data_IF_154575949469
#
_entry.id   IF_154575949469
#
_cell.length_a   1.000
_cell.length_b   1.000
_cell.length_c   1.000
_cell.angle_alpha   90.00
_cell.angle_beta   90.00
_cell.angle_gamma   90.00
#
_symmetry.space_group_name_H-M   'P 1'
#
loop_
_entity.id
_entity.type
_entity.pdbx_description
1 polymer ?
#
# COMPACT_ATOMS: atom_id res chain seq x y z
N UNK A 1 8.40 -4.42 -15.60
CA UNK A 1 7.84 -4.18 -14.49
C UNK A 1 7.33 -2.99 -13.82
N UNK A 2 6.74 -2.63 -12.62
CA UNK A 2 6.43 -1.01 -12.63
C UNK A 2 6.62 -1.17 -11.08
N UNK A 3 7.25 -0.17 -10.43
CA UNK A 3 7.44 -0.84 -8.76
C UNK A 3 6.97 1.09 -8.58
N UNK A 4 6.09 1.02 -7.31
CA UNK A 4 5.11 1.77 -6.57
C UNK A 4 6.38 1.93 -4.82
N UNK A 5 6.37 3.06 -4.52
CA UNK A 5 6.40 3.59 -3.36
C UNK A 5 5.08 4.88 -2.51
N UNK A 6 4.45 3.84 -1.98
CA UNK A 6 3.17 4.78 -1.50
C UNK A 6 3.90 5.08 0.21
N UNK A 7 3.57 6.50 -0.04
CA UNK A 7 3.77 6.68 1.36
C UNK A 7 2.96 7.53 2.37
N UNK A 8 2.73 6.74 3.35
CA UNK A 8 1.74 7.37 4.71
C UNK A 8 2.02 7.98 5.74
N UNK A 9 1.23 8.72 6.26
CA UNK A 9 1.45 9.69 7.83
C UNK A 9 0.26 8.79 8.74
N UNK A 10 0.64 8.31 9.48
CA UNK A 10 -0.31 8.13 9.97
C UNK A 10 -0.57 8.89 11.45
N UNK A 11 -2.41 8.90 11.34
CA UNK A 11 -2.16 9.54 13.09
C UNK A 11 -1.82 9.10 14.29
N UNK A 12 -0.70 9.64 14.93
CA UNK A 12 -0.61 9.77 16.53
C UNK A 12 -1.70 8.86 17.58
N UNK A 13 -1.03 8.06 17.69
CA UNK A 13 -2.05 7.03 18.37
C UNK A 13 -3.37 6.08 17.91
N UNK A 14 -2.95 6.03 16.41
CA UNK A 14 -3.74 5.39 15.99
C UNK A 14 -2.90 4.20 15.26
N UNK A 15 -1.67 3.71 15.52
CA UNK A 15 -0.50 2.79 14.37
C UNK A 15 -1.31 1.44 14.58
N UNK A 16 -1.77 0.72 15.48
CA UNK A 16 -1.95 -0.37 15.62
C UNK A 16 -3.45 -0.74 14.70
N UNK A 17 -4.28 0.21 15.00
CA UNK A 17 -5.48 -0.11 14.27
C UNK A 17 -5.62 -0.04 12.53
N UNK A 18 -3.96 1.06 12.33
CA UNK A 18 -3.53 1.44 10.99
C UNK A 18 -2.88 0.00 10.35
N UNK A 19 -2.01 -0.25 11.14
CA UNK A 19 -1.04 -1.65 10.85
C UNK A 19 -1.88 -3.32 10.70
N UNK A 20 -3.29 -3.07 11.39
CA UNK A 20 -4.32 -3.80 11.05
C UNK A 20 -4.87 -3.70 9.83
N UNK A 21 -5.53 -2.44 9.96
CA UNK A 21 -5.80 -2.59 8.60
C UNK A 21 -5.05 -2.68 7.23
N UNK A 22 -4.10 -2.17 6.75
CA UNK A 22 -3.06 -2.03 6.11
C UNK A 22 -2.78 -3.92 5.61
N UNK A 23 -2.01 -4.30 7.10
CA UNK A 23 -1.65 -5.60 7.26
C UNK A 23 -3.15 -6.76 6.71
N UNK A 24 -4.34 -6.29 6.60
CA UNK A 24 -5.15 -7.38 6.49
C UNK A 24 -5.33 -7.11 4.65
N UNK A 25 -5.22 -5.76 4.27
CA UNK A 25 -4.83 -5.47 3.06
C UNK A 25 -4.13 -6.56 2.41
N UNK A 26 -2.67 -6.20 2.51
CA UNK A 26 -1.72 -6.94 2.29
C UNK A 26 -2.01 -8.31 1.84
N UNK A 27 -2.81 -9.00 3.49
CA UNK A 27 -2.39 -10.38 3.14
C UNK A 27 -3.75 -10.52 1.93
N UNK A 28 -4.80 -10.08 1.72
CA UNK A 28 -5.65 -9.78 0.37
C UNK A 28 -4.90 -9.98 -0.74
N UNK A 29 -3.94 -8.87 -1.29
CA UNK A 29 -3.57 -8.84 -2.38
C UNK A 29 -2.48 -9.78 -2.71
N UNK A 30 -1.96 -10.28 -1.43
CA UNK A 30 -0.97 -11.39 -2.03
C UNK A 30 -1.59 -12.98 -2.11
N UNK A 31 -2.82 -13.24 -1.35
CA UNK A 31 -3.89 -13.93 -1.67
C UNK A 31 -4.37 -14.24 -3.43
N UNK A 32 -4.58 -13.16 -3.81
CA UNK A 32 -5.33 -13.06 -4.55
C UNK A 32 -4.69 -12.15 -6.46
N UNK A 33 -3.90 -11.35 -5.89
CA UNK A 33 -3.75 -11.05 -7.18
C UNK A 33 -1.47 -11.32 -7.54
N UNK A 34 -1.62 -12.24 -8.24
CA UNK A 34 -0.56 -12.89 -8.63
C UNK A 34 0.54 -11.64 -9.33
N UNK A 35 0.15 -11.18 -10.35
CA UNK A 35 0.84 -9.86 -11.00
C UNK A 35 1.46 -8.67 -10.00
N UNK A 36 0.91 -8.97 -8.77
CA UNK A 36 1.29 -8.26 -7.49
C UNK A 36 2.55 -8.94 -6.99
N UNK A 37 3.74 -8.85 -7.69
CA UNK A 37 4.95 -9.64 -7.33
C UNK A 37 5.66 -9.40 -6.13
N UNK A 38 5.99 -8.24 -5.47
CA UNK A 38 6.11 -7.68 -4.40
C UNK A 38 4.98 -6.55 -3.54
N UNK A 39 4.83 -6.93 -2.46
CA UNK A 39 3.90 -6.12 -1.76
C UNK A 39 3.51 -5.98 0.03
N UNK A 40 4.26 -5.11 0.38
CA UNK A 40 5.07 -5.30 1.35
C UNK A 40 5.38 -3.83 1.95
N UNK A 41 4.36 -3.84 3.06
CA UNK A 41 3.99 -2.32 4.47
C UNK A 41 5.32 -2.42 5.32
N UNK A 42 6.31 -1.05 5.08
CA UNK A 42 7.39 -0.98 6.26
C UNK A 42 7.16 0.48 7.06
N UNK A 43 7.55 0.17 7.90
CA UNK A 43 7.76 1.21 8.88
C UNK A 43 8.55 2.34 8.95
N UNK A 44 8.59 3.43 8.90
CA UNK A 44 10.07 4.19 9.01
C UNK A 44 10.64 4.06 10.44
N UNK A 45 11.98 3.92 10.32
CA UNK A 45 12.56 3.49 11.77
C UNK A 45 13.18 4.53 12.30
N UNK A 46 12.69 5.91 11.99
CA UNK A 46 13.13 6.73 12.19
C UNK A 46 12.05 7.74 12.89
N UNK A 47 10.69 7.79 12.25
CA UNK A 47 9.69 8.63 12.12
C UNK A 47 8.18 7.08 12.81
N UNK A 48 7.86 6.57 13.50
CA UNK A 48 6.82 5.44 14.03
C UNK A 48 5.45 5.57 13.67
N UNK A 49 5.15 7.02 12.93
CA UNK A 49 3.95 7.79 12.39
C UNK A 49 4.09 7.44 11.08
N UNK A 50 5.32 7.04 10.24
CA UNK A 50 5.48 7.64 8.72
C UNK A 50 5.48 5.65 8.64
N UNK A 51 4.92 5.53 7.25
CA UNK A 51 4.67 4.31 6.65
C UNK A 51 5.25 4.36 5.18
N UNK A 52 5.72 2.75 4.79
CA UNK A 52 5.61 2.79 2.83
C UNK A 52 5.50 1.55 2.94
N UNK A 53 4.40 1.53 1.54
CA UNK A 53 4.26 0.34 0.44
C UNK A 53 4.86 -0.11 -0.49
N UNK A 54 5.63 -1.03 -0.03
CA UNK A 54 6.87 -1.16 -1.61
C UNK A 54 5.94 -1.92 -2.16
N UNK A 55 5.64 -1.84 -3.59
CA UNK A 55 4.75 -2.53 -4.50
C UNK A 55 5.69 -2.88 -5.94
N UNK A 56 5.62 -4.02 -6.71
CA UNK A 56 6.11 -4.33 -7.61
C UNK A 56 5.13 -5.22 -8.41
N UNK A 57 4.64 -4.80 -9.77
CA UNK A 57 3.69 -4.96 -10.58
C UNK A 57 4.74 -5.33 -12.05
N UNK A 58 4.13 -7.14 -12.13
CA UNK A 58 4.62 -7.77 -13.05
C UNK A 58 4.75 -6.92 -14.83
N UNK A 59 3.28 -6.21 -14.64
CA UNK A 59 2.83 -5.58 -15.87
C UNK A 59 1.90 -4.45 -15.35
N UNK A 60 1.77 -3.78 -16.92
CA UNK A 60 0.38 -2.48 -16.55
C UNK A 60 -0.97 -2.89 -16.29
N UNK A 61 -1.26 -4.86 -16.97
CA UNK A 61 -2.92 -4.34 -16.97
C UNK A 61 -2.69 -5.24 -15.49
N UNK A 62 -1.68 -5.81 -14.59
CA UNK A 62 -1.57 -6.21 -12.89
C UNK A 62 -1.56 -4.77 -12.53
N UNK A 63 -1.17 -3.66 -12.41
CA UNK A 63 -1.50 -2.43 -11.75
C UNK A 63 -3.12 -2.27 -11.86
N UNK A 64 -3.45 -2.16 -13.15
CA UNK A 64 -5.07 -1.86 -13.71
C UNK A 64 -5.94 -2.55 -12.45
N UNK A 65 -5.44 -3.77 -12.80
CA UNK A 65 -6.56 -5.17 -12.43
C UNK A 65 -6.72 -4.39 -10.64
N UNK A 66 -5.49 -4.52 -9.49
CA UNK A 66 -4.94 -3.82 -8.59
C UNK A 66 -5.87 -2.67 -8.33
N UNK A 67 -6.42 -1.78 -9.15
CA UNK A 67 -7.09 -0.59 -8.72
C UNK A 67 -8.53 -1.02 -8.74
N UNK A 68 -8.93 -1.86 -9.41
CA UNK A 68 -10.02 -1.98 -9.54
C UNK A 68 -11.04 -3.14 -8.89
N UNK A 69 -9.72 -3.92 -7.67
CA UNK A 69 -10.06 -4.62 -6.39
C UNK A 69 -11.19 -4.23 -5.53
N UNK A 70 -12.23 -5.28 -5.36
CA UNK A 70 -12.79 -5.12 -3.99
C UNK A 70 -12.64 -4.29 -2.60
N UNK A 71 -11.12 -5.52 -2.88
CA UNK A 71 -10.40 -5.03 -0.91
C UNK A 71 -9.52 -3.23 -1.19
N UNK A 72 -9.28 -3.21 -2.76
CA UNK A 72 -8.68 -1.97 -2.84
C UNK A 72 -9.83 -0.32 -2.68
N UNK A 73 -11.17 -0.67 -3.12
CA UNK A 73 -12.45 0.05 -3.04
C UNK A 73 -12.62 0.20 -1.40
N UNK A 74 -13.02 -1.11 -0.84
CA UNK A 74 -12.67 -0.80 0.81
C UNK A 74 -11.57 -0.06 1.41
N UNK A 75 -10.15 -0.33 1.35
CA UNK A 75 -9.31 0.25 1.58
C UNK A 75 -8.89 1.64 1.82
N UNK A 76 -10.09 2.47 0.16
CA UNK A 76 -9.91 3.59 0.10
C UNK A 76 -11.11 4.58 1.12
N UNK A 77 -12.33 3.44 0.86
CA UNK A 77 -13.06 3.75 2.03
C UNK A 77 -12.99 4.07 3.65
N UNK A 78 -12.14 3.11 3.68
CA UNK A 78 -11.55 3.27 4.96
C UNK A 78 -10.13 3.95 5.65
N UNK A 79 -9.33 4.10 4.92
CA UNK A 79 -8.15 4.64 5.15
C UNK A 79 -7.76 5.74 5.67
N UNK A 80 -8.63 6.84 5.39
CA UNK A 80 -8.78 8.27 5.18
C UNK A 80 -8.70 8.41 7.20
N UNK A 81 -9.74 7.88 7.82
CA UNK A 81 -9.68 7.94 9.52
C UNK A 81 -8.72 7.50 9.75
N UNK A 82 -7.39 7.05 9.10
CA UNK A 82 -6.19 6.97 9.97
C UNK A 82 -5.20 8.08 9.50
N UNK A 83 -5.23 8.42 8.48
CA UNK A 83 -4.31 9.50 8.14
C UNK A 83 -4.05 10.83 8.79
N UNK A 84 -3.11 11.26 8.82
CA UNK A 84 -2.59 12.73 9.01
C UNK A 84 -2.46 13.61 7.68
N UNK A 85 -2.10 12.73 6.24
CA UNK A 85 -1.73 13.91 5.36
C UNK A 85 -2.27 12.37 4.43
N UNK A 86 -2.44 13.31 2.96
CA UNK A 86 -3.27 12.35 1.84
C UNK A 86 -1.16 11.61 1.55
N UNK A 87 -1.57 10.37 1.12
CA UNK A 87 -0.73 9.46 0.87
C UNK A 87 -0.09 9.88 -0.30
N UNK A 88 1.72 9.72 -0.21
CA UNK A 88 2.13 10.68 -1.53
C UNK A 88 2.68 9.15 -2.59
N UNK A 89 2.78 9.25 -3.58
CA UNK A 89 3.00 7.85 -4.42
C UNK A 89 3.81 8.60 -5.11
N UNK A 90 5.10 7.88 -5.41
CA UNK A 90 6.35 7.04 -6.26
C UNK A 90 5.78 6.19 -7.26
N UNK A 91 5.97 6.25 -8.74
CA UNK A 91 6.16 5.57 -9.21
C UNK A 91 7.11 5.14 -10.76
N UNK A 92 7.25 4.28 -11.27
CA UNK A 92 8.04 4.02 -12.89
C UNK A 92 8.28 2.81 -13.34
N UNK A 93 8.77 2.40 -14.30
CA UNK A 93 9.35 1.54 -14.67
C UNK A 93 10.44 0.76 -13.87
N UNK A 94 10.46 -0.33 -13.39
CA UNK A 94 11.67 -1.43 -12.97
C UNK A 94 12.81 -0.96 -14.59
N UNK A 95 14.18 -0.76 -14.14
CA UNK A 95 15.31 -0.18 -15.08
C UNK A 95 16.01 -1.82 -15.39
N UNK A 96 15.63 -3.21 -14.04
CA UNK A 96 17.15 -4.01 -14.24
C UNK A 96 15.70 -5.22 -13.85
#
# INVERSE_FOLDING_TARGET
>A
MIGICAQFTCQSGKNAEFEALLSEFVTKVKATEPGAVVYQLCKNEKNGDEYFMLELYANAEALAAHGKTDHMTALVGQIGAYLAAPPKLTQGPAVN
#
